data_IF_226846384438
#
_entry.id   IF_226846384438
#
_cell.length_a   1.000
_cell.length_b   1.000
_cell.length_c   1.000
_cell.angle_alpha   90.00
_cell.angle_beta   90.00
_cell.angle_gamma   90.00
#
_symmetry.space_group_name_H-M   'P 1'
#
loop_
_entity.id
_entity.type
_entity.pdbx_description
1 polymer ?
#
# COMPACT_ATOMS: atom_id res chain seq x y z
N UNK A 1 62.52 -6.17 -4.48
CA UNK A 1 60.95 -6.30 -3.77
C UNK A 1 60.92 -6.69 -4.94
N UNK A 2 60.08 -7.98 -5.55
CA UNK A 2 59.38 -8.42 -6.64
C UNK A 2 58.49 -8.45 -6.48
N UNK A 3 57.71 -8.14 -8.15
CA UNK A 3 56.16 -7.75 -8.57
C UNK A 3 55.22 -8.68 -7.62
N UNK A 4 55.87 -9.92 -7.66
CA UNK A 4 54.88 -11.19 -6.92
C UNK A 4 54.53 -10.79 -5.37
N UNK A 5 55.54 -10.29 -4.70
CA UNK A 5 54.59 -9.59 -3.43
C UNK A 5 53.24 -8.87 -3.38
N UNK A 6 53.64 -7.70 -4.29
CA UNK A 6 52.58 -7.12 -4.61
C UNK A 6 51.35 -7.18 -5.15
N UNK A 7 51.58 -8.22 -5.86
CA UNK A 7 49.88 -9.20 -6.55
C UNK A 7 48.97 -10.02 -5.37
N UNK A 8 50.46 -10.26 -4.65
CA UNK A 8 49.73 -11.24 -2.96
C UNK A 8 49.21 -10.26 -2.24
N UNK A 9 49.54 -9.20 -2.02
CA UNK A 9 49.17 -8.48 -0.82
C UNK A 9 47.81 -7.68 -1.34
N UNK A 10 47.88 -7.27 -2.88
CA UNK A 10 46.59 -6.92 -3.40
C UNK A 10 45.65 -7.73 -3.17
N UNK A 11 45.81 -8.85 -3.55
CA UNK A 11 44.78 -9.83 -3.75
C UNK A 11 44.20 -10.40 -2.16
N UNK A 12 45.09 -10.50 -1.38
CA UNK A 12 44.98 -10.46 0.04
C UNK A 12 43.95 -9.22 0.50
N UNK A 13 44.06 -8.43 0.65
CA UNK A 13 43.27 -6.69 0.66
C UNK A 13 41.87 -6.91 -0.17
N UNK A 14 41.87 -7.29 -1.72
CA UNK A 14 40.78 -7.76 -2.32
C UNK A 14 39.53 -8.88 -1.70
N UNK A 15 40.43 -9.87 -0.68
CA UNK A 15 39.49 -11.13 -0.46
C UNK A 15 38.93 -10.29 0.72
N UNK A 16 39.34 -9.01 1.43
CA UNK A 16 38.56 -8.51 2.68
C UNK A 16 37.11 -8.06 2.34
N UNK A 17 36.86 -8.01 1.27
CA UNK A 17 35.48 -7.47 0.89
C UNK A 17 34.44 -9.21 0.90
N UNK A 18 34.66 -9.94 1.41
CA UNK A 18 33.42 -10.62 2.50
C UNK A 18 32.48 -10.01 2.89
N UNK A 19 31.27 -9.35 2.35
CA UNK A 19 29.88 -9.78 2.49
C UNK A 19 29.94 -10.39 3.42
N UNK A 20 30.08 -10.09 4.57
CA UNK A 20 29.37 -10.74 5.79
C UNK A 20 27.78 -10.55 5.77
N UNK A 21 27.13 -12.07 5.34
CA UNK A 21 25.79 -12.01 5.31
C UNK A 21 25.61 -11.48 6.64
N UNK A 22 25.14 -10.31 7.31
CA UNK A 22 24.78 -10.24 8.84
C UNK A 22 23.59 -11.32 9.01
N UNK A 23 23.58 -12.70 9.43
CA UNK A 23 22.51 -13.50 9.33
C UNK A 23 22.39 -12.77 10.85
N UNK A 24 20.60 -12.73 11.04
CA UNK A 24 20.35 -11.86 12.58
C UNK A 24 20.23 -13.41 13.56
N UNK A 25 20.22 -13.48 14.73
CA UNK A 25 20.52 -14.50 15.33
C UNK A 25 18.54 -14.83 15.50
N UNK A 26 18.58 -15.95 15.83
CA UNK A 26 17.52 -16.43 16.14
C UNK A 26 16.16 -15.39 17.19
N UNK A 27 14.89 -15.36 16.32
CA UNK A 27 14.28 -14.49 17.02
C UNK A 27 13.86 -12.90 16.75
N UNK A 28 15.04 -12.45 15.50
CA UNK A 28 15.51 -11.29 15.11
C UNK A 28 15.21 -11.21 13.92
N UNK A 29 15.14 -10.14 13.01
CA UNK A 29 15.04 -10.30 11.34
C UNK A 29 15.76 -9.08 11.22
N UNK A 30 16.19 -9.08 10.00
CA UNK A 30 16.73 -7.75 9.34
C UNK A 30 15.63 -6.80 8.76
N UNK A 31 15.75 -5.35 9.50
CA UNK A 31 14.88 -4.39 9.27
C UNK A 31 16.30 -3.05 9.10
N UNK A 32 16.02 -2.50 7.62
CA UNK A 32 17.03 -1.19 7.50
C UNK A 32 18.47 -1.63 8.07
N UNK A 33 18.84 -3.09 7.99
CA UNK A 33 20.49 -2.80 7.78
C UNK A 33 20.53 -3.41 9.70
N UNK A 34 19.61 -3.58 10.07
CA UNK A 34 19.74 -3.62 11.58
C UNK A 34 18.74 -5.04 12.60
N UNK A 35 19.57 -5.90 12.73
CA UNK A 35 18.45 -6.86 13.54
C UNK A 35 17.57 -6.40 14.76
N UNK A 36 16.45 -6.74 14.55
CA UNK A 36 15.20 -6.06 15.29
C UNK A 36 14.65 -7.49 15.75
N UNK A 37 14.19 -7.57 17.15
CA UNK A 37 13.28 -8.54 17.69
C UNK A 37 12.25 -8.93 16.25
N UNK A 38 11.77 -10.10 16.25
CA UNK A 38 10.52 -10.60 15.86
C UNK A 38 9.23 -10.32 17.01
N UNK A 39 8.06 -9.58 16.72
CA UNK A 39 7.21 -9.17 17.82
C UNK A 39 6.22 -10.55 17.41
N UNK A 40 5.46 -10.92 18.28
CA UNK A 40 4.39 -11.51 18.23
C UNK A 40 3.10 -11.14 18.23
N UNK A 41 3.13 -9.48 18.24
CA UNK A 41 1.94 -9.17 17.67
C UNK A 41 1.98 -8.98 16.29
N UNK A 42 0.50 -9.09 15.47
CA UNK A 42 0.75 -9.40 14.03
C UNK A 42 0.89 -7.52 13.65
N UNK A 43 1.42 -6.71 12.55
CA UNK A 43 1.41 -5.96 11.83
C UNK A 43 2.13 -4.88 12.67
N UNK A 44 3.20 -5.65 13.90
CA UNK A 44 3.88 -4.99 14.67
C UNK A 44 5.57 -4.46 14.20
N UNK A 45 5.65 -3.19 13.78
CA UNK A 45 6.97 -3.00 13.06
C UNK A 45 8.39 -3.11 14.18
N UNK A 46 7.45 -2.71 15.50
CA UNK A 46 8.63 -2.04 16.52
C UNK A 46 8.18 -2.94 17.94
N UNK A 47 8.43 -3.91 18.39
CA UNK A 47 8.00 -4.33 19.67
C UNK A 47 8.22 -3.34 20.76
N UNK A 48 7.54 -3.45 21.86
CA UNK A 48 7.97 -2.44 23.04
C UNK A 48 9.22 -3.01 23.96
N UNK A 49 10.00 -2.42 24.06
CA UNK A 49 11.39 -2.42 24.40
C UNK A 49 11.04 -3.03 25.92
N UNK A 50 10.18 -2.65 26.46
CA UNK A 50 9.40 -2.89 27.63
C UNK A 50 9.22 -4.77 28.14
N UNK A 51 8.94 -4.65 27.12
CA UNK A 51 8.22 -6.53 27.05
C UNK A 51 9.71 -7.24 26.29
N UNK A 52 9.60 -8.21 27.30
CA UNK A 52 10.32 -9.46 27.22
C UNK A 52 9.87 -10.36 26.17
N UNK A 53 8.16 -10.52 26.77
CA UNK A 53 7.95 -11.80 25.74
C UNK A 53 7.58 -11.24 24.31
N UNK A 54 7.64 -9.92 23.72
CA UNK A 54 7.19 -9.10 22.36
C UNK A 54 6.05 -9.49 21.96
N UNK A 55 5.03 -9.61 23.01
CA UNK A 55 3.63 -9.88 22.91
C UNK A 55 3.06 -7.85 22.83
N UNK A 56 3.64 -7.24 22.62
CA UNK A 56 3.76 -5.67 22.73
C UNK A 56 4.31 -5.02 21.60
N UNK A 57 3.40 -3.62 21.57
CA UNK A 57 4.15 -3.16 20.32
C UNK A 57 4.38 -1.86 20.16
N UNK A 58 5.45 -1.42 20.27
CA UNK A 58 5.74 0.67 19.93
C UNK A 58 5.65 1.24 19.04
N UNK A 59 5.50 0.54 17.76
CA UNK A 59 5.12 0.95 16.70
C UNK A 59 4.80 -0.07 15.32
N UNK A 60 3.62 0.63 15.24
CA UNK A 60 2.86 -0.57 13.52
C UNK A 60 3.37 -0.32 12.37
N UNK A 61 2.85 -1.06 11.32
CA UNK A 61 3.69 -1.10 10.50
C UNK A 61 2.40 -0.05 9.85
N UNK A 62 2.70 0.73 8.61
CA UNK A 62 1.76 1.75 7.99
C UNK A 62 0.34 1.11 7.67
N UNK A 63 -0.76 2.03 8.13
CA UNK A 63 -2.08 1.68 7.43
C UNK A 63 -2.84 0.67 8.96
N UNK A 64 -2.04 0.93 10.01
CA UNK A 64 -2.52 -0.11 11.47
C UNK A 64 -1.59 1.44 12.38
N UNK A 65 -2.54 1.39 13.43
CA UNK A 65 -2.66 2.56 14.50
C UNK A 65 -2.51 1.46 15.67
N UNK A 66 -2.02 2.26 16.75
CA UNK A 66 -1.46 1.31 18.00
C UNK A 66 -2.68 1.79 18.59
N UNK A 67 -3.44 0.33 19.25
CA UNK A 67 -4.16 0.65 20.20
C UNK A 67 -3.39 0.68 21.48
N UNK A 68 -4.55 1.10 22.42
CA UNK A 68 -4.64 1.59 23.79
C UNK A 68 -3.95 -0.11 24.57
N UNK A 69 -4.01 -1.36 24.16
CA UNK A 69 -3.71 -2.28 24.27
C UNK A 69 -2.58 -3.23 24.00
N UNK A 70 -1.36 -2.24 23.37
CA UNK A 70 -0.47 -2.09 22.61
C UNK A 70 -0.63 -3.52 21.21
N UNK A 71 -1.92 -3.43 20.69
CA UNK A 71 -1.24 -4.12 19.71
C UNK A 71 -2.11 -3.40 18.53
N UNK A 72 -1.52 -3.54 17.23
CA UNK A 72 -1.56 -2.69 15.73
C UNK A 72 -2.84 -3.52 15.10
N UNK A 73 -3.98 -2.36 15.12
CA UNK A 73 -5.39 -2.63 14.47
C UNK A 73 -5.71 -1.67 13.34
N UNK A 74 -5.99 -2.17 12.12
CA UNK A 74 -6.25 -1.81 10.82
C UNK A 74 -7.12 -0.21 10.96
N UNK A 75 -5.75 0.74 10.60
CA UNK A 75 -6.63 2.14 10.63
C UNK A 75 -8.15 2.51 9.85
N UNK A 76 -8.84 3.09 10.54
CA UNK A 76 -10.12 3.58 9.83
C UNK A 76 -10.40 4.85 9.95
N UNK A 77 -9.74 5.39 8.88
CA UNK A 77 -9.70 7.29 8.48
C UNK A 77 -10.88 7.72 7.30
N UNK A 78 -11.45 6.56 6.57
CA UNK A 78 -12.20 6.96 5.70
C UNK A 78 -13.55 7.72 6.02
N UNK A 79 -13.84 8.64 5.73
CA UNK A 79 -14.99 9.48 5.52
C UNK A 79 -15.97 8.68 5.49
N UNK A 80 -17.39 8.53 6.41
CA UNK A 80 -18.42 7.64 5.98
C UNK A 80 -18.12 6.39 5.75
N UNK A 81 -17.03 5.69 6.42
CA UNK A 81 -17.19 3.86 6.75
C UNK A 81 -17.09 3.23 7.71
N UNK A 82 -18.29 3.05 7.61
CA UNK A 82 -18.92 2.09 8.89
C UNK A 82 -18.15 0.48 9.85
N UNK A 83 -17.53 0.36 8.74
CA UNK A 83 -16.48 -0.94 8.70
C UNK A 83 -15.07 -0.89 8.03
N UNK A 84 -13.94 -1.23 8.81
CA UNK A 84 -12.78 -0.84 7.80
C UNK A 84 -12.68 -2.26 7.27
N UNK A 85 -11.67 -2.74 6.73
CA UNK A 85 -10.76 -3.61 6.30
C UNK A 85 -9.73 -4.07 6.96
N UNK A 86 -10.06 -5.59 7.33
CA UNK A 86 -8.77 -6.03 8.07
C UNK A 86 -7.39 -5.92 7.86
N UNK A 87 -7.38 -5.67 6.64
CA UNK A 87 -6.20 -5.80 5.68
C UNK A 87 -4.82 -4.75 5.68
N UNK A 88 -5.47 -3.42 6.67
CA UNK A 88 -4.64 -2.53 7.03
C UNK A 88 -4.38 -1.54 5.94
N UNK A 89 -4.82 -1.67 4.87
CA UNK A 89 -4.91 -0.96 3.50
C UNK A 89 -5.73 0.23 4.32
N UNK A 90 -6.01 0.71 4.67
CA UNK A 90 -7.13 1.69 4.87
C UNK A 90 -8.00 1.90 4.28
N UNK A 91 -8.93 1.00 3.83
CA UNK A 91 -10.08 0.38 3.11
C UNK A 91 -11.07 0.32 3.44
N UNK A 92 -12.21 1.17 3.06
CA UNK A 92 -13.48 0.57 3.99
C UNK A 92 -14.54 -1.00 2.77
N UNK A 93 -14.87 -1.17 4.48
CA UNK A 93 -15.60 -2.70 3.74
C UNK A 93 -16.99 -2.02 3.69
N UNK A 94 -17.56 -1.50 4.35
CA UNK A 94 -19.18 -0.80 4.56
C UNK A 94 -19.02 0.51 4.42
N UNK A 95 -19.79 1.20 4.02
CA UNK A 95 -20.01 2.62 3.67
C UNK A 95 -21.26 2.58 4.73
N UNK A 96 -21.12 4.00 5.45
CA UNK A 96 -22.49 4.37 5.76
C UNK A 96 -23.77 4.43 4.72
N UNK A 97 -25.15 5.03 5.69
CA UNK A 97 -26.09 4.53 4.44
C UNK A 97 -26.71 6.00 3.44
N UNK A 98 -26.16 5.97 2.28
CA UNK A 98 -26.10 6.89 1.67
C UNK A 98 -25.04 7.10 1.04
N UNK A 99 -24.33 5.99 1.18
CA UNK A 99 -22.47 5.99 0.80
C UNK A 99 -22.39 4.58 -0.04
N UNK A 100 -21.94 4.52 -1.12
CA UNK A 100 -21.33 3.50 -1.88
C UNK A 100 -19.56 3.23 -1.79
N UNK A 101 -19.03 2.11 -1.44
CA UNK A 101 -17.95 1.72 -1.61
C UNK A 101 -16.90 2.05 -3.58
N UNK A 102 -16.17 2.81 -3.48
CA UNK A 102 -15.39 2.77 -4.69
C UNK A 102 -14.10 1.35 -4.85
N UNK A 103 -13.72 1.66 -6.26
CA UNK A 103 -12.75 0.56 -6.11
C UNK A 103 -11.47 0.53 -5.55
N UNK A 104 -11.29 2.02 -5.17
CA UNK A 104 -10.37 2.42 -4.34
C UNK A 104 -10.42 2.05 -2.35
N UNK A 105 -11.80 1.37 -2.37
CA UNK A 105 -12.15 1.74 -0.99
C UNK A 105 -12.59 2.29 -0.34
N UNK A 106 -12.65 3.85 -0.86
CA UNK A 106 -13.60 4.94 -0.24
C UNK A 106 -15.02 4.96 -0.40
N UNK A 107 -15.63 5.64 0.50
CA UNK A 107 -16.81 5.63 0.26
C UNK A 107 -17.28 7.24 -0.65
N UNK A 108 -18.02 7.04 -1.18
CA UNK A 108 -18.60 7.88 -1.44
C UNK A 108 -20.00 7.93 -1.88
N UNK A 109 -20.89 9.59 -1.97
CA UNK A 109 -22.21 9.61 -1.65
C UNK A 109 -23.19 8.71 -2.74
N UNK A 110 -23.88 8.35 -2.83
CA UNK A 110 -25.03 7.72 -3.65
C UNK A 110 -25.58 8.70 -3.68
N UNK A 111 -25.57 9.27 -4.89
CA UNK A 111 -26.05 10.81 -6.04
C UNK A 111 -27.48 10.13 -5.75
N UNK A 112 -28.65 10.57 -5.32
CA UNK A 112 -29.88 10.83 -5.83
C UNK A 112 -29.63 11.94 -6.56
N UNK A 113 -28.62 11.70 -7.43
CA UNK A 113 -28.54 12.65 -8.71
C UNK A 113 -30.00 11.81 -9.86
N UNK A 114 -30.80 12.38 -9.63
CA UNK A 114 -31.41 12.64 -10.62
C UNK A 114 -31.30 13.68 -11.35
N UNK A 115 -29.98 13.37 -11.55
CA UNK A 115 -29.62 13.72 -13.21
C UNK A 115 -30.80 13.16 -13.77
N UNK A 116 -31.69 13.99 -14.60
CA UNK A 116 -32.38 14.05 -15.65
C UNK A 116 -31.63 14.33 -16.12
N UNK A 117 -31.43 13.11 -17.18
CA UNK A 117 -30.37 13.25 -18.52
C UNK A 117 -32.05 13.33 -19.28
N UNK A 118 -32.29 14.29 -19.46
CA UNK A 118 -33.12 14.94 -20.68
C UNK A 118 -33.14 13.99 -22.02
N UNK A 119 -33.97 13.39 -22.27
CA UNK A 119 -33.86 12.72 -23.48
C UNK A 119 -34.08 13.38 -24.67
N UNK A 120 -32.84 14.30 -25.24
CA UNK A 120 -33.01 15.21 -26.10
C UNK A 120 -32.46 13.87 -27.42
N UNK A 121 -33.89 13.39 -27.56
CA UNK A 121 -33.61 12.48 -28.94
C UNK A 121 -34.00 13.66 -30.26
N UNK A 122 -32.96 13.95 -30.86
CA UNK A 122 -33.03 14.57 -32.16
C UNK A 122 -32.51 14.25 -33.31
N UNK A 123 -33.74 13.01 -33.81
CA UNK A 123 -33.77 12.26 -34.72
C UNK A 123 -33.51 13.56 -36.06
N UNK A 124 -32.79 13.67 -36.62
CA UNK A 124 -32.32 14.48 -37.44
C UNK A 124 -31.53 13.85 -38.51
N UNK A 125 -32.90 12.59 -39.42
CA UNK A 125 -32.23 12.39 -40.52
C UNK A 125 -33.28 13.58 -41.46
N UNK A 126 -32.18 14.12 -42.11
CA UNK A 126 -32.73 14.65 -43.66
C UNK A 126 -31.30 14.12 -44.44
N UNK A 127 -32.09 13.43 -45.05
CA UNK A 127 -31.58 12.91 -46.28
C UNK A 127 -32.40 13.53 -47.25
N UNK A 128 -31.41 15.03 -47.99
CA UNK A 128 -31.28 15.23 -49.10
C UNK A 128 -30.20 14.73 -49.99
N UNK A 129 -29.77 13.54 -51.07
CA UNK A 129 -29.78 13.27 -51.75
C UNK A 129 -31.27 14.05 -53.30
N UNK A 130 -30.54 15.01 -54.22
CA UNK A 130 -31.07 15.23 -55.37
C UNK A 130 -29.98 16.00 -56.20
N UNK A 131 -30.31 14.96 -57.47
CA UNK A 131 -29.04 15.35 -58.29
C UNK A 131 -29.50 16.97 -59.23
N UNK A 132 -28.15 17.39 -59.36
CA UNK A 132 -28.60 18.50 -60.53
C UNK A 132 -27.52 18.00 -61.43
N UNK A 133 -28.52 17.33 -62.69
CA UNK A 133 -28.24 17.42 -63.85
C UNK A 133 -29.07 18.52 -64.91
N UNK A 134 -28.19 19.17 -65.29
CA UNK A 134 -28.36 19.89 -66.25
C UNK A 134 -27.24 20.19 -67.61
N UNK A 135 -27.65 19.93 -68.49
CA UNK A 135 -26.79 19.76 -70.10
C UNK A 135 -27.22 21.57 -70.56
N UNK A 136 -25.68 21.64 -71.00
CA UNK A 136 -25.27 22.73 -71.84
C UNK A 136 -24.17 22.24 -72.40
#
# INVERSE_FOLDING_TARGET
MTPKLLVAVTLLLAAAMVAFAVDCPPGTSMVNENCVPNCLVPNCAVCDPADLAHTDCATCYPGYELSPSKKCTPMCTIANCKTCSSSGNNACQECDTGYARTAKGLCKRTGNSASIATPVAIASTVLAASLIAVAA
#
